data_IF_808541214967
#
_entry.id   IF_808541214967
#
_cell.length_a   1.000
_cell.length_b   1.000
_cell.length_c   1.000
_cell.angle_alpha   90.00
_cell.angle_beta   90.00
_cell.angle_gamma   90.00
#
_symmetry.space_group_name_H-M   'P 1'
#
loop_
_entity.id
_entity.type
_entity.pdbx_description
1 polymer ?
#
# COMPACT_ATOMS: atom_id res chain seq x y z
N UNK A 1 8.52 17.72 0.00
CA UNK A 1 8.61 17.70 -1.48
C UNK A 1 6.96 18.67 -1.79
N UNK A 2 7.02 19.38 -3.47
CA UNK A 2 5.51 20.57 -3.20
C UNK A 2 5.26 19.22 -4.49
N UNK A 3 3.89 18.58 -4.15
CA UNK A 3 3.02 17.78 -4.94
C UNK A 3 1.61 18.58 -4.89
N UNK A 4 0.84 17.76 -6.01
CA UNK A 4 -0.63 18.20 -6.01
C UNK A 4 -1.28 16.58 -6.54
N UNK A 5 -2.32 16.77 -5.59
CA UNK A 5 -3.77 15.39 -5.67
C UNK A 5 -4.14 15.82 -6.80
N UNK A 6 -4.46 14.77 -7.92
CA UNK A 6 -5.58 15.04 -8.92
C UNK A 6 -6.68 14.08 -9.13
N UNK A 7 -7.60 14.32 -9.01
CA UNK A 7 -8.29 13.12 -9.81
C UNK A 7 -9.10 12.32 -8.23
N UNK A 8 -8.72 12.83 -7.26
CA UNK A 8 -9.35 12.25 -5.68
C UNK A 8 -10.99 12.85 -5.07
N UNK A 9 -11.53 12.15 -5.18
CA UNK A 9 -11.53 10.69 -3.84
C UNK A 9 -11.57 9.51 -4.87
N UNK A 10 -11.44 9.17 -6.26
CA UNK A 10 -12.10 8.44 -7.20
C UNK A 10 -11.18 7.63 -8.16
N UNK A 11 -10.24 8.65 -8.09
CA UNK A 11 -9.19 8.28 -9.56
C UNK A 11 -7.90 8.95 -8.79
N UNK A 12 -7.59 8.82 -7.79
CA UNK A 12 -6.17 9.46 -7.51
C UNK A 12 -5.23 9.41 -8.01
N UNK A 13 -4.36 10.10 -8.31
CA UNK A 13 -2.47 10.38 -9.09
C UNK A 13 -2.09 11.50 -8.14
N UNK A 14 -1.09 11.42 -7.71
CA UNK A 14 -0.14 12.75 -7.62
C UNK A 14 0.84 12.88 -8.34
N UNK A 15 1.08 14.02 -8.45
CA UNK A 15 2.09 15.11 -9.25
C UNK A 15 2.90 15.66 -8.48
N UNK A 16 4.30 14.93 -7.71
CA UNK A 16 5.36 15.26 -7.83
C UNK A 16 5.90 16.14 -8.79
N UNK A 17 6.59 17.59 -7.73
CA UNK A 17 7.38 18.58 -8.26
C UNK A 17 8.53 18.55 -8.14
N UNK A 18 10.10 17.56 -8.51
CA UNK A 18 11.14 17.66 -8.56
C UNK A 18 11.67 19.05 -8.74
N UNK A 19 12.76 19.41 -7.48
CA UNK A 19 13.77 20.23 -8.04
C UNK A 19 15.04 19.57 -7.53
N UNK A 20 16.31 20.49 -8.15
CA UNK A 20 17.85 19.99 -7.95
C UNK A 20 17.90 19.13 -6.53
N UNK A 21 18.39 18.42 -6.53
CA UNK A 21 18.63 16.96 -5.31
C UNK A 21 17.27 16.19 -4.41
N UNK A 22 16.00 16.92 -4.96
CA UNK A 22 15.31 15.92 -4.80
C UNK A 22 15.06 14.65 -5.14
N UNK A 23 14.19 13.57 -4.49
CA UNK A 23 14.33 12.27 -4.59
C UNK A 23 13.28 11.99 -4.30
N UNK A 24 12.21 10.72 -5.05
CA UNK A 24 11.19 10.34 -4.98
C UNK A 24 11.04 9.31 -5.44
N UNK A 25 10.72 8.04 -4.08
CA UNK A 25 10.89 6.38 -5.02
C UNK A 25 9.51 5.97 -5.21
N UNK A 26 8.80 5.22 -6.04
CA UNK A 26 7.86 4.84 -6.44
C UNK A 26 7.74 3.25 -6.20
N UNK A 27 6.41 2.50 -6.17
CA UNK A 27 6.16 1.69 -6.63
C UNK A 27 6.23 1.27 -7.97
N UNK A 28 6.92 0.21 -8.47
CA UNK A 28 7.02 -0.50 -10.04
C UNK A 28 6.12 -0.60 -10.53
N UNK A 29 6.27 0.05 -11.64
CA UNK A 29 4.58 0.45 -12.66
C UNK A 29 3.55 1.82 -12.24
N UNK A 30 3.97 2.25 -11.05
CA UNK A 30 3.11 3.64 -10.45
C UNK A 30 3.05 4.80 -11.45
N UNK A 31 4.45 4.86 -11.94
CA UNK A 31 4.53 6.38 -13.23
C UNK A 31 3.66 5.91 -14.46
N UNK A 32 2.67 7.29 -14.48
CA UNK A 32 1.87 7.74 -15.31
C UNK A 32 2.50 8.17 -16.37
N UNK A 33 3.01 9.30 -16.00
CA UNK A 33 3.93 10.53 -17.24
C UNK A 33 5.21 10.98 -16.22
N UNK A 34 6.18 11.38 -16.90
CA UNK A 34 7.14 12.12 -16.70
C UNK A 34 7.95 12.77 -17.19
N UNK A 35 8.26 14.27 -16.71
CA UNK A 35 8.84 15.22 -17.45
C UNK A 35 10.29 14.96 -18.15
N UNK A 36 10.65 15.27 -19.45
CA UNK A 36 12.01 14.93 -20.23
C UNK A 36 13.02 15.18 -19.51
N UNK A 37 13.18 16.23 -18.39
CA UNK A 37 14.36 16.53 -17.32
C UNK A 37 14.25 15.09 -15.83
N UNK A 38 13.58 14.65 -16.15
CA UNK A 38 13.27 13.57 -14.95
C UNK A 38 13.91 12.28 -15.19
N UNK A 39 15.11 11.74 -14.38
CA UNK A 39 15.72 10.79 -14.98
C UNK A 39 15.12 9.42 -13.69
N UNK A 40 15.00 8.56 -14.55
CA UNK A 40 14.39 7.10 -13.33
C UNK A 40 15.52 6.05 -13.07
N UNK A 41 15.70 5.52 -12.12
CA UNK A 41 16.20 4.29 -11.71
C UNK A 41 15.67 3.76 -11.36
N UNK A 42 15.51 1.96 -11.81
CA UNK A 42 15.46 0.78 -11.16
C UNK A 42 16.53 0.51 -10.33
N UNK A 43 16.31 0.96 -8.86
CA UNK A 43 17.54 -0.19 -7.95
C UNK A 43 17.33 -0.68 -6.83
N UNK A 44 17.66 -1.99 -6.68
CA UNK A 44 17.94 -3.04 -5.38
C UNK A 44 18.72 -2.20 -4.53
N UNK A 45 18.35 -1.00 -4.03
CA UNK A 45 19.23 -0.26 -3.07
C UNK A 45 19.29 -1.47 -1.79
N UNK A 46 20.76 -1.27 -1.74
CA UNK A 46 21.29 -2.25 -0.57
C UNK A 46 20.49 -2.83 0.38
N UNK A 47 20.70 -4.20 1.14
CA UNK A 47 19.64 -4.71 2.26
C UNK A 47 18.98 -5.09 1.53
N UNK A 48 17.97 -4.43 0.26
CA UNK A 48 16.65 -4.91 -0.07
C UNK A 48 17.19 -6.27 -1.07
N UNK A 49 18.83 -5.93 -1.66
CA UNK A 49 18.96 -7.44 -2.49
C UNK A 49 18.86 -8.96 -1.74
N UNK A 50 18.98 -8.51 -0.03
CA UNK A 50 18.88 -9.79 0.90
C UNK A 50 17.47 -9.92 1.01
N UNK A 51 16.73 -9.08 1.27
CA UNK A 51 15.24 -9.09 0.94
C UNK A 51 14.75 -9.58 -0.39
N UNK A 52 14.56 -9.34 -1.47
CA UNK A 52 14.66 -9.32 -2.23
C UNK A 52 14.92 -11.33 -2.51
N UNK A 53 16.01 -11.78 -2.58
CA UNK A 53 16.17 -13.13 -2.75
C UNK A 53 15.13 -13.95 -1.71
N UNK A 54 15.45 -13.34 -0.57
CA UNK A 54 14.26 -13.76 0.30
C UNK A 54 12.47 -13.68 0.54
N UNK A 55 12.09 -13.15 -0.24
CA UNK A 55 11.03 -11.80 -0.78
C UNK A 55 10.25 -13.47 -1.83
N UNK A 56 11.08 -13.43 -2.60
CA UNK A 56 10.87 -14.99 -3.57
C UNK A 56 10.40 -16.52 -3.21
N UNK A 57 10.71 -16.37 -1.87
CA UNK A 57 10.01 -17.08 -1.33
C UNK A 57 8.17 -17.01 -1.11
N UNK A 58 8.17 -15.40 -0.98
CA UNK A 58 6.42 -15.35 -0.66
C UNK A 58 6.07 -15.08 -1.80
N UNK A 59 6.32 -15.02 -3.38
CA UNK A 59 5.60 -14.69 -4.46
C UNK A 59 5.73 -13.58 -4.83
N UNK A 60 6.00 -12.53 -4.51
CA UNK A 60 6.13 -10.96 -5.05
C UNK A 60 7.18 -10.57 -4.65
N UNK A 61 7.63 -9.97 -5.41
CA UNK A 61 9.28 -8.85 -4.93
C UNK A 61 8.78 -7.12 -5.53
N UNK A 62 9.04 -6.45 -4.23
CA UNK A 62 8.84 -5.25 -4.05
C UNK A 62 9.88 -4.45 -4.87
N UNK A 63 9.70 -4.12 -5.86
CA UNK A 63 10.69 -3.15 -6.78
C UNK A 63 10.06 -1.99 -6.85
N UNK A 64 11.33 -0.57 -6.53
CA UNK A 64 10.82 0.72 -6.23
C UNK A 64 11.85 1.11 -7.27
N UNK A 65 11.53 2.06 -8.08
CA UNK A 65 11.76 3.10 -8.96
C UNK A 65 12.41 4.07 -8.26
N UNK A 66 13.53 5.19 -8.23
CA UNK A 66 13.45 6.25 -8.19
C UNK A 66 13.48 7.34 -8.98
N UNK A 67 12.94 8.87 -8.85
CA UNK A 67 13.27 9.30 -9.88
C UNK A 67 13.77 10.75 -8.98
N UNK A 68 15.01 11.23 -10.15
CA UNK A 68 15.34 12.67 -9.81
C UNK A 68 15.45 13.67 -11.03
N UNK A 69 15.48 14.73 -10.53
CA UNK A 69 15.82 15.97 -11.72
C UNK A 69 17.37 16.38 -11.74
N UNK A 70 18.11 15.87 -12.20
CA UNK A 70 19.20 15.88 -11.76
C UNK A 70 19.49 17.33 -12.65
N UNK A 71 19.50 18.09 -13.58
CA UNK A 71 19.83 19.05 -14.19
C UNK A 71 18.92 20.07 -14.12
N UNK A 72 17.75 20.58 -12.97
CA UNK A 72 17.29 21.61 -12.68
C UNK A 72 15.40 21.19 -12.07
N UNK A 73 14.83 20.83 -13.03
CA UNK A 73 13.16 20.86 -12.02
C UNK A 73 12.77 19.99 -13.44
N UNK A 74 11.77 19.36 -12.56
CA UNK A 74 11.09 18.42 -13.57
C UNK A 74 9.09 18.03 -12.77
N UNK A 75 8.49 17.33 -13.18
CA UNK A 75 7.13 16.52 -12.85
C UNK A 75 7.51 15.27 -13.14
N UNK A 76 6.87 14.18 -11.81
CA UNK A 76 6.54 12.77 -11.87
C UNK A 76 5.29 12.75 -11.58
N UNK A 77 4.21 11.90 -12.67
CA UNK A 77 2.93 11.39 -12.03
C UNK A 77 2.75 10.00 -11.86
N UNK A 78 2.37 9.72 -10.65
CA UNK A 78 2.29 8.52 -10.25
C UNK A 78 0.41 8.16 -9.67
N UNK A 79 0.58 7.15 -9.96
CA UNK A 79 -1.08 6.45 -9.87
C UNK A 79 -1.06 4.52 -9.66
N UNK A 80 -2.21 3.99 -8.86
CA UNK A 80 -1.98 2.85 -8.77
C UNK A 80 -2.76 2.49 -9.80
N UNK A 81 -2.70 0.96 -10.25
CA UNK A 81 -3.33 0.21 -10.89
C UNK A 81 -4.87 -0.05 -10.70
N UNK A 82 -5.50 0.27 -9.32
CA UNK A 82 -7.03 0.02 -8.71
C UNK A 82 -7.50 1.41 -9.03
N UNK A 83 -8.31 1.26 -9.11
CA UNK A 83 -9.51 2.65 -9.29
C UNK A 83 -9.60 2.77 -7.22
N UNK A 84 -9.07 4.09 -7.16
CA UNK A 84 -9.40 4.96 -5.68
C UNK A 84 -8.59 6.17 -5.52
N UNK A 85 -8.05 6.27 -4.37
CA UNK A 85 -7.78 7.69 -3.71
C UNK A 85 -6.32 7.70 -3.35
N UNK A 86 -6.00 8.78 -3.31
CA UNK A 86 -4.15 8.83 -2.97
C UNK A 86 -4.36 9.72 -1.41
N UNK A 87 -3.52 9.23 -0.08
CA UNK A 87 -3.36 10.00 0.87
C UNK A 87 -2.20 10.25 0.97
N UNK A 88 -1.93 11.92 1.19
CA UNK A 88 -0.79 11.93 1.68
C UNK A 88 -0.72 12.27 3.09
N UNK A 89 0.73 11.49 3.59
CA UNK A 89 1.21 11.40 4.84
C UNK A 89 2.61 12.28 5.40
N UNK A 90 2.29 13.01 5.99
CA UNK A 90 4.04 13.51 6.26
C UNK A 90 4.05 12.93 7.40
N UNK A 91 5.32 11.82 7.81
CA UNK A 91 5.70 10.54 8.19
C UNK A 91 6.12 11.67 9.46
N UNK A 92 5.80 11.80 11.10
CA UNK A 92 6.08 11.87 11.67
C UNK A 92 5.91 10.56 12.54
N UNK A 93 5.79 9.48 12.41
CA UNK A 93 6.41 8.80 13.16
C UNK A 93 5.76 6.96 12.38
N UNK A 94 6.26 5.94 12.60
CA UNK A 94 6.40 4.86 11.85
C UNK A 94 4.68 4.73 11.82
N UNK A 95 4.26 3.79 10.56
CA UNK A 95 3.09 3.25 9.73
C UNK A 95 3.45 2.06 9.76
N UNK A 96 2.28 1.21 9.78
CA UNK A 96 2.23 -0.19 9.23
C UNK A 96 1.11 0.11 8.02
N UNK A 97 1.63 -0.65 7.01
CA UNK A 97 0.80 -0.33 5.84
C UNK A 97 0.27 -1.81 5.20
N UNK A 98 -0.40 -1.94 4.14
CA UNK A 98 -0.59 -2.99 3.30
C UNK A 98 0.27 -3.13 2.31
N UNK A 99 0.71 -3.58 1.96
CA UNK A 99 1.99 -3.89 0.44
C UNK A 99 1.41 -3.06 -0.78
N UNK A 100 0.00 -3.28 -1.09
CA UNK A 100 -0.54 -2.60 -1.71
C UNK A 100 -1.53 -1.51 -2.14
N UNK A 101 -1.15 -0.67 -0.85
CA UNK A 101 -1.12 0.29 -0.18
C UNK A 101 0.34 1.41 -0.52
N UNK A 102 1.15 1.33 -1.04
CA UNK A 102 2.09 1.65 -0.75
C UNK A 102 2.24 2.57 -2.49
N UNK A 103 2.46 3.79 -2.43
CA UNK A 103 2.09 4.27 -4.00
C UNK A 103 3.96 4.93 -3.83
N UNK A 104 4.41 5.83 -3.03
CA UNK A 104 5.64 6.64 -3.36
C UNK A 104 6.01 7.09 -1.77
N UNK A 105 7.24 7.70 -1.31
CA UNK A 105 7.57 7.88 -0.76
C UNK A 105 8.76 8.83 -0.91
N UNK A 106 9.31 10.05 -0.25
CA UNK A 106 10.51 10.19 0.47
C UNK A 106 11.59 9.19 0.44
N UNK A 107 12.62 9.57 0.22
CA UNK A 107 14.17 8.45 0.13
C UNK A 107 14.31 8.54 1.10
N UNK A 108 14.42 9.14 2.13
CA UNK A 108 14.52 9.68 3.21
C UNK A 108 13.19 8.55 4.59
N UNK A 109 12.45 8.09 3.71
CA UNK A 109 11.39 7.23 4.44
C UNK A 109 11.59 5.75 4.17
N UNK A 110 12.52 5.09 5.02
CA UNK A 110 12.55 3.39 4.93
C UNK A 110 11.26 2.82 4.88
N UNK A 111 10.80 2.13 4.02
CA UNK A 111 9.91 1.02 3.99
C UNK A 111 10.80 -0.52 4.27
N UNK A 112 10.00 -1.20 4.74
CA UNK A 112 10.32 -2.82 5.39
C UNK A 112 10.10 -3.66 5.25
N UNK A 113 10.16 -4.26 4.46
CA UNK A 113 8.78 -5.60 4.55
C UNK A 113 8.80 -6.56 5.53
N UNK A 114 10.06 -6.58 6.10
CA UNK A 114 10.59 -7.45 7.61
C UNK A 114 10.06 -6.91 9.12
N UNK A 115 8.73 -6.46 9.00
CA UNK A 115 7.91 -6.25 9.61
C UNK A 115 8.07 -7.28 11.09
N UNK A 116 8.85 -7.62 11.99
CA UNK A 116 8.65 -8.05 13.39
C UNK A 116 7.74 -8.67 13.85
N UNK A 117 7.64 -10.36 13.90
CA UNK A 117 6.21 -10.71 14.66
C UNK A 117 4.51 -10.98 13.92
N UNK A 118 4.45 -9.78 13.25
CA UNK A 118 3.13 -9.86 12.32
C UNK A 118 3.04 -10.62 11.10
N UNK A 119 4.30 -10.73 10.41
CA UNK A 119 5.00 -11.31 9.36
C UNK A 119 3.92 -13.19 9.39
N UNK A 120 3.80 -13.58 10.58
CA UNK A 120 3.10 -14.54 10.83
C UNK A 120 1.64 -14.32 10.94
N UNK A 121 1.42 -13.31 11.47
CA UNK A 121 0.11 -13.21 11.05
C UNK A 121 -0.78 -13.40 10.13
N UNK A 122 0.08 -11.99 9.04
CA UNK A 122 -0.64 -11.61 7.81
C UNK A 122 -0.47 -12.57 6.73
N UNK A 123 0.53 -13.48 6.35
CA UNK A 123 1.44 -13.92 5.89
C UNK A 123 0.74 -15.06 5.03
N UNK A 124 -0.07 -15.80 6.62
CA UNK A 124 -1.20 -16.62 6.55
C UNK A 124 -2.30 -16.70 5.55
N UNK A 125 -2.46 -15.07 5.77
CA UNK A 125 -3.77 -14.11 5.14
C UNK A 125 -3.73 -13.83 3.45
N UNK A 126 -2.34 -13.93 2.90
CA UNK A 126 -2.26 -13.75 1.36
C UNK A 126 -1.67 -11.78 1.42
N UNK A 127 -2.17 -11.04 2.57
CA UNK A 127 -2.09 -9.71 2.79
C UNK A 127 -0.21 -9.46 3.34
N UNK A 128 0.37 -8.96 2.31
CA UNK A 128 1.59 -8.56 2.63
C UNK A 128 1.70 -7.24 3.81
N UNK A 129 1.91 -6.79 4.70
CA UNK A 129 2.73 -5.71 5.55
C UNK A 129 3.95 -5.13 5.48
N UNK A 130 3.89 -3.97 5.18
CA UNK A 130 5.15 -3.14 5.36
C UNK A 130 5.14 -2.09 6.41
N UNK A 131 6.35 -1.92 6.66
CA UNK A 131 6.69 -0.47 7.56
C UNK A 131 7.07 0.76 6.89
N UNK A 132 6.88 1.59 7.21
CA UNK A 132 7.32 2.58 6.72
C UNK A 132 7.54 3.78 8.10
N UNK A 133 8.83 4.02 8.31
CA UNK A 133 9.74 4.39 9.16
C UNK A 133 10.52 5.87 8.89
N UNK A 134 11.08 6.66 9.46
CA UNK A 134 11.80 8.15 9.46
C UNK A 134 10.84 8.98 9.22
N UNK A 135 10.92 10.05 8.12
CA UNK A 135 10.36 11.47 7.93
C UNK A 135 10.49 11.91 6.80
N UNK A 136 9.59 12.60 6.17
CA UNK A 136 9.36 12.84 4.99
C UNK A 136 7.90 12.44 4.23
N UNK A 137 7.70 12.77 3.40
CA UNK A 137 6.16 12.52 2.09
C UNK A 137 6.24 10.97 2.35
N UNK A 138 5.07 10.68 2.35
CA UNK A 138 4.63 8.88 2.29
C UNK A 138 2.91 9.14 1.62
N UNK A 139 2.99 8.52 0.41
CA UNK A 139 1.66 8.94 -0.26
C UNK A 139 1.16 7.38 -0.44
N UNK A 140 0.35 7.03 -0.20
CA UNK A 140 -0.36 5.58 0.28
C UNK A 140 -2.04 5.95 -1.04
N UNK A 141 -2.18 4.41 -1.64
CA UNK A 141 -3.40 4.05 -2.71
C UNK A 141 -3.80 3.41 -2.09
N UNK A 142 -5.61 3.41 -2.56
CA UNK A 142 -6.60 2.47 -1.79
C UNK A 142 -7.43 2.11 -3.12
N UNK A 143 -8.12 0.95 -2.77
CA UNK A 143 -9.31 1.04 -3.81
C UNK A 143 -10.39 1.34 -3.33
N UNK A 144 -10.94 2.31 -4.16
CA UNK A 144 -11.86 3.27 -3.83
C UNK A 144 -11.89 4.35 -2.55
N UNK A 145 -12.40 4.63 -1.85
CA UNK A 145 -12.25 5.96 -1.15
C UNK A 145 -11.60 6.00 0.28
N UNK A 146 -10.70 6.58 0.79
CA UNK A 146 -10.06 6.23 2.15
C UNK A 146 -10.48 6.60 3.26
N UNK A 147 -11.09 6.27 4.53
CA UNK A 147 -11.41 6.86 5.18
C UNK A 147 -10.45 6.70 6.56
N UNK A 148 -10.32 7.78 7.31
CA UNK A 148 -9.30 7.58 8.40
C UNK A 148 -9.74 7.79 9.67
N UNK A 149 -10.02 6.78 10.46
CA UNK A 149 -10.38 6.60 11.91
C UNK A 149 -9.50 7.11 13.23
N UNK A 150 -9.98 7.84 13.96
CA UNK A 150 -9.63 8.13 15.15
C UNK A 150 -10.18 6.81 16.35
N UNK A 151 -8.84 6.03 16.61
CA UNK A 151 -9.15 5.11 17.48
C UNK A 151 -9.08 5.43 18.83
N UNK A 152 -9.74 5.58 19.92
CA UNK A 152 -9.38 5.91 21.59
C UNK A 152 -10.27 4.53 21.73
N UNK A 153 -9.72 3.95 22.30
CA UNK A 153 -9.85 2.78 23.23
C UNK A 153 -9.87 1.33 22.43
N UNK A 154 -10.90 0.65 21.68
CA UNK A 154 -11.02 -0.19 20.92
C UNK A 154 -11.87 -0.18 19.35
N UNK A 155 -11.47 -0.78 18.05
CA UNK A 155 -11.97 -0.60 17.27
C UNK A 155 -11.91 -1.93 16.00
N UNK A 156 -12.88 -1.93 15.18
CA UNK A 156 -12.49 -3.61 14.79
C UNK A 156 -13.07 -3.34 13.07
N UNK A 157 -12.09 -3.51 12.61
CA UNK A 157 -11.79 -3.67 10.89
C UNK A 157 -11.66 -5.22 10.49
N UNK A 158 -12.67 -5.44 9.04
CA UNK A 158 -12.06 -6.40 8.25
C UNK A 158 -10.64 -5.73 7.29
N UNK A 159 -9.93 -7.40 7.73
CA UNK A 159 -8.60 -7.00 7.33
C UNK A 159 -8.51 -6.85 6.03
N UNK A 160 -9.12 -6.95 5.06
CA UNK A 160 -9.19 -6.29 3.81
C UNK A 160 -9.59 -5.33 3.34
N UNK A 161 -10.37 -4.29 4.54
CA UNK A 161 -10.17 -3.32 4.57
C UNK A 161 -9.14 -2.25 5.06
N UNK A 162 -8.05 -3.02 5.79
CA UNK A 162 -7.33 -2.17 6.41
C UNK A 162 -5.75 -1.47 5.29
N UNK A 163 -5.97 0.15 5.37
CA UNK A 163 -5.00 0.61 4.38
C UNK A 163 -3.48 0.40 4.97
N UNK A 164 -3.47 1.47 6.30
CA UNK A 164 -2.72 1.55 6.95
C UNK A 164 -2.81 1.94 8.38
N UNK A 165 -1.80 1.91 9.36
CA UNK A 165 -2.32 2.43 11.16
C UNK A 165 -1.08 3.06 11.61
N UNK A 166 -1.33 3.72 12.62
CA UNK A 166 0.05 4.31 13.50
C UNK A 166 0.47 2.81 13.88
N UNK A 167 1.68 2.37 13.72
CA UNK A 167 2.47 1.40 14.55
C UNK A 167 2.48 1.51 16.39
N UNK A 168 2.23 2.67 16.81
CA UNK A 168 1.42 3.02 18.24
C UNK A 168 0.18 2.25 18.58
N UNK A 169 -0.87 1.40 17.66
CA UNK A 169 -1.60 0.56 18.09
C UNK A 169 -1.65 -0.39 18.57
N UNK A 170 -1.51 -1.07 19.20
CA UNK A 170 -1.95 -2.79 19.90
C UNK A 170 -2.85 -3.28 18.71
N UNK A 171 -2.30 -4.02 18.27
CA UNK A 171 -3.96 -4.98 17.50
C UNK A 171 -3.44 -6.25 16.94
N UNK A 172 -4.74 -7.41 17.19
CA UNK A 172 -4.58 -8.87 17.01
C UNK A 172 -5.59 -9.19 15.89
N UNK A 173 -4.99 -10.59 15.15
CA UNK A 173 -6.35 -10.71 13.88
C UNK A 173 -6.88 -11.70 14.55
N UNK A 174 -8.06 -11.78 14.29
CA UNK A 174 -9.25 -12.77 15.30
C UNK A 174 -9.93 -13.38 14.07
N UNK A 175 -11.29 -14.17 13.70
CA UNK A 175 -12.15 -14.28 13.03
C UNK A 175 -13.47 -14.15 14.41
N UNK A 176 -14.37 -13.54 13.63
CA UNK A 176 -15.36 -13.14 14.21
C UNK A 176 -15.99 -14.11 14.61
N UNK A 177 -16.30 -13.97 15.57
CA UNK A 177 -17.74 -15.29 16.93
C UNK A 177 -17.14 -16.64 16.57
N UNK A 178 -15.92 -16.99 16.37
CA UNK A 178 -15.75 -18.29 16.09
C UNK A 178 -15.54 -19.48 14.91
N UNK A 179 -15.11 -20.17 14.47
CA UNK A 179 -15.05 -20.59 13.10
C UNK A 179 -16.26 -21.16 12.42
N UNK A 180 -17.64 -21.14 13.01
CA UNK A 180 -18.70 -21.45 12.55
C UNK A 180 -20.17 -20.33 12.22
N UNK A 181 -19.54 -19.05 12.94
CA UNK A 181 -20.14 -18.11 12.44
C UNK A 181 -19.58 -17.14 11.31
N UNK A 182 -18.12 -17.17 11.40
CA UNK A 182 -17.58 -16.68 10.48
C UNK A 182 -17.41 -17.56 9.30
N UNK A 183 -17.68 -18.79 9.03
CA UNK A 183 -17.99 -19.64 7.68
C UNK A 183 -19.26 -19.51 6.86
N UNK A 184 -20.78 -18.60 7.87
CA UNK A 184 -21.65 -17.96 8.03
C UNK A 184 -21.89 -16.42 7.36
N UNK A 185 -21.33 -16.03 8.22
CA UNK A 185 -21.43 -14.20 8.02
C UNK A 185 -20.59 -13.48 6.92
N UNK A 186 -19.68 -14.31 6.00
CA UNK A 186 -19.17 -14.15 4.50
C UNK A 186 -18.03 -12.97 5.09
N UNK A 187 -17.72 -12.63 6.68
CA UNK A 187 -16.85 -12.00 7.12
C UNK A 187 -15.60 -13.04 6.91
N UNK A 188 -14.82 -12.35 6.69
CA UNK A 188 -13.21 -13.13 6.67
C UNK A 188 -12.90 -13.03 8.19
N UNK A 189 -11.53 -12.33 8.35
CA UNK A 189 -10.68 -12.00 9.50
C UNK A 189 -10.82 -10.52 9.52
N UNK A 190 -10.98 -10.34 10.67
CA UNK A 190 -10.74 -9.02 11.57
C UNK A 190 -9.35 -8.70 12.03
N UNK A 191 -9.53 -7.29 12.37
CA UNK A 191 -8.13 -6.79 12.95
C UNK A 191 -8.95 -5.91 14.22
N UNK A 192 -8.27 -6.31 15.43
CA UNK A 192 -8.85 -5.61 16.37
C UNK A 192 -7.53 -4.51 17.08
N UNK A 193 -7.87 -3.03 16.88
CA UNK A 193 -7.01 -2.18 17.35
C UNK A 193 -7.62 -2.03 18.72
N UNK A 194 -6.28 -1.20 19.33
CA UNK A 194 -6.41 -0.96 20.77
C UNK A 194 -5.60 0.13 20.83
N UNK A 195 -5.99 1.03 21.88
CA UNK A 195 -5.29 2.37 22.04
C UNK A 195 -5.56 3.91 21.82
N UNK A 196 -4.54 4.74 21.40
CA UNK A 196 -5.35 5.87 20.87
C UNK A 196 -3.97 5.88 19.48
N UNK A 197 -4.85 6.37 18.61
CA UNK A 197 -4.19 6.34 17.37
C UNK A 197 -5.41 6.36 16.36
N UNK A 198 -4.67 6.19 14.73
CA UNK A 198 -5.36 6.68 13.48
C UNK A 198 -5.19 5.17 12.92
N UNK A 199 -6.44 4.97 12.41
CA UNK A 199 -6.25 4.04 11.26
C UNK A 199 -6.74 4.46 10.26
N UNK A 200 -6.29 4.07 9.04
CA UNK A 200 -6.88 4.19 7.69
C UNK A 200 -7.35 3.66 6.98
N UNK A 201 -8.83 3.50 6.51
CA UNK A 201 -9.38 2.14 6.01
C UNK A 201 -9.97 2.65 4.18
N UNK A 202 -10.11 1.30 3.68
CA UNK A 202 -10.40 1.92 2.37
C UNK A 202 -11.78 1.24 2.15
N UNK A 203 -12.80 1.33 1.18
CA UNK A 203 -13.94 1.32 1.45
C UNK A 203 -14.43 0.22 0.22
N UNK A 204 -13.47 -0.42 -0.48
CA UNK A 204 -13.00 -1.69 -1.18
C UNK A 204 -11.89 -2.61 -1.10
N UNK A 205 -12.14 -4.23 -1.32
CA UNK A 205 -11.41 -5.20 -0.91
C UNK A 205 -11.61 -5.79 -2.72
N UNK A 206 -9.79 -6.07 -2.94
CA UNK A 206 -9.87 -6.86 -3.78
C UNK A 206 -10.22 -8.55 -4.21
N UNK A 207 -9.73 -8.90 -2.58
CA UNK A 207 -11.02 -10.18 -2.74
C UNK A 207 -12.29 -10.43 -2.79
N UNK A 208 -13.25 -9.07 -2.59
CA UNK A 208 -14.63 -9.49 -3.12
C UNK A 208 -14.64 -8.87 -4.37
N UNK A 209 -13.79 -7.88 -4.90
CA UNK A 209 -14.31 -7.04 -6.32
C UNK A 209 -13.67 -8.35 -7.53
N UNK A 210 -12.62 -9.05 -7.23
CA UNK A 210 -12.03 -10.91 -7.30
C UNK A 210 -13.46 -11.55 -7.86
N UNK A 211 -14.17 -11.59 -6.71
CA UNK A 211 -15.13 -12.46 -7.00
C UNK A 211 -16.22 -12.38 -7.50
N UNK A 212 -16.58 -10.73 -7.25
CA UNK A 212 -17.78 -10.67 -8.14
C UNK A 212 -17.53 -10.53 -9.73
N UNK A 213 -16.49 -10.20 -9.97
CA UNK A 213 -15.78 -10.74 -11.20
C UNK A 213 -15.83 -11.45 -11.95
N UNK A 214 -15.65 -12.71 -10.99
CA UNK A 214 -15.50 -14.47 -11.55
C UNK A 214 -16.25 -14.89 -12.56
N UNK A 215 -18.00 -14.90 -11.90
CA UNK A 215 -18.85 -14.67 -13.17
C UNK A 215 -18.79 -14.41 -14.47
N UNK A 216 -17.96 -13.42 -14.31
CA UNK A 216 -18.28 -12.61 -15.58
C UNK A 216 -16.99 -12.91 -16.54
N UNK A 217 -15.88 -13.35 -15.78
CA UNK A 217 -14.59 -14.36 -16.92
C UNK A 217 -15.44 -15.25 -17.80
N UNK A 218 -14.76 -15.02 -19.25
CA UNK A 218 -15.28 -15.78 -20.28
C UNK A 218 -14.26 -16.92 -19.88
N UNK A 219 -15.40 -18.39 -19.94
CA UNK A 219 -14.97 -19.70 -19.44
C UNK A 219 -13.30 -19.83 -20.25
N UNK A 220 -12.37 -20.58 -20.99
CA UNK A 220 -11.59 -20.95 -21.48
C UNK A 220 -12.53 -22.23 -22.04
N UNK A 221 -13.11 -21.94 -23.34
CA UNK A 221 -13.67 -23.17 -24.34
C UNK A 221 -12.17 -24.49 -24.26
N UNK A 222 -12.63 -25.08 -23.76
CA UNK A 222 -12.00 -26.51 -24.22
C UNK A 222 -12.29 -26.53 -26.19
N UNK A 223 -11.59 -25.70 -26.64
CA UNK A 223 -10.87 -26.12 -28.05
C UNK A 223 -9.52 -26.75 -28.24
N UNK A 224 -9.85 -28.23 -27.63
CA UNK A 224 -8.79 -29.17 -27.95
C UNK A 224 -9.76 -30.61 -28.67
N UNK A 225 -10.33 -30.37 -30.08
CA UNK A 225 -10.09 -31.80 -30.49
C UNK A 225 -9.58 -31.72 -31.58
#
# INVERSE_FOLDING_TARGET
MDYELIGTPDYGMVRVHLTHGDEVQAESGAMVGMDQSVEMETSMKGGFMESAKRSVMGGESFFLNTFTAPNGSGRVELAAGLPGDVLHLDLGGPHVITRGAFLASDTSVNVDSQFGGSQGFFSGLGFGMLRASGSGDLYLTSFGGIREVEVNGEYVVDTGHILAFEDRLDFNVETVGGWKPTLLSGEGLVCRFRGEGTVYTQTRNTPSFASWLHPFRRGETDDDE
#
